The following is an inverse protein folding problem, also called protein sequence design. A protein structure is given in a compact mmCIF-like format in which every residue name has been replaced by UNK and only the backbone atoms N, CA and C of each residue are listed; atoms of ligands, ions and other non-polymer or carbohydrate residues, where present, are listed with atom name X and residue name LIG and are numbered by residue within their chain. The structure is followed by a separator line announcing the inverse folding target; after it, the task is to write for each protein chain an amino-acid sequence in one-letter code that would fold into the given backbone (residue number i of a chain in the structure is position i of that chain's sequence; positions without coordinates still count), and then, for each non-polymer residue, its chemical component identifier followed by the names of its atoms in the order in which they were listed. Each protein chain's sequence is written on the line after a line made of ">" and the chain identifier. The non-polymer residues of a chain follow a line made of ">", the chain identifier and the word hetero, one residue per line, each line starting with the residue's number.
data_IF_761485538592
#
_entry.id   IF_761485538592
#
_cell.length_a   1.000
_cell.length_b   1.000
_cell.length_c   1.000
_cell.angle_alpha   90.00
_cell.angle_beta   90.00
_cell.angle_gamma   90.00
#
_symmetry.space_group_name_H-M   'P 1'
#
loop_
_entity.id
_entity.type
_entity.pdbx_description
1 polymer ?
#
# COMPACT_ATOMS: atom_id res chain seq x y z
N UNK A 1 -2.12 11.77 -15.49
CA UNK A 1 -1.53 11.85 -13.48
C UNK A 1 -2.84 12.00 -12.81
N UNK A 2 -2.91 10.53 -12.13
CA UNK A 2 -4.19 10.14 -11.26
C UNK A 2 -3.96 11.26 -10.02
N UNK A 3 -5.19 11.71 -9.53
CA UNK A 3 -5.85 12.83 -9.23
C UNK A 3 -5.29 12.41 -7.42
N UNK A 4 -4.27 12.07 -7.03
CA UNK A 4 -3.64 11.01 -5.48
C UNK A 4 -4.12 11.90 -4.36
N UNK A 5 -4.05 13.54 -4.51
CA UNK A 5 -4.82 14.80 -4.04
C UNK A 5 -5.99 15.17 -4.03
N UNK A 6 -7.51 15.04 -2.99
CA UNK A 6 -8.80 16.04 -3.49
C UNK A 6 -8.27 17.40 -2.73
N UNK A 7 -8.69 18.59 -3.85
CA UNK A 7 -9.29 19.38 -3.08
C UNK A 7 -10.67 19.64 -1.99
N UNK A 8 -10.64 18.76 -2.00
CA UNK A 8 -12.37 18.47 -1.21
C UNK A 8 -11.86 18.57 0.21
N UNK A 9 -12.86 19.29 1.07
CA UNK A 9 -12.49 19.28 2.51
C UNK A 9 -12.39 17.86 3.14
N UNK A 10 -11.15 17.25 4.36
CA UNK A 10 -11.04 16.34 4.44
C UNK A 10 -12.84 15.71 5.50
N UNK A 11 -13.78 14.78 5.45
CA UNK A 11 -14.78 14.57 5.79
C UNK A 11 -15.17 13.13 6.53
N UNK A 12 -14.42 12.43 7.99
CA UNK A 12 -14.10 11.31 8.59
C UNK A 12 -15.51 10.55 8.27
N UNK A 13 -15.09 9.59 7.68
CA UNK A 13 -16.61 8.37 7.78
C UNK A 13 -16.50 7.05 8.65
N UNK A 14 -16.87 7.09 9.76
CA UNK A 14 -16.79 6.44 10.98
C UNK A 14 -16.98 4.95 10.91
N UNK A 15 -16.50 3.69 11.48
CA UNK A 15 -16.77 2.76 11.07
C UNK A 15 -18.41 2.12 10.89
N UNK A 16 -18.66 1.17 10.27
CA UNK A 16 -20.06 0.62 10.46
C UNK A 16 -19.94 -0.62 11.31
N UNK A 17 -20.47 -0.38 12.45
CA UNK A 17 -20.95 -1.94 13.63
C UNK A 17 -22.04 -2.91 13.18
N UNK A 18 -22.45 -2.69 12.05
CA UNK A 18 -23.35 -3.85 11.95
C UNK A 18 -22.16 -4.87 11.11
N UNK A 19 -23.22 -6.34 11.55
CA UNK A 19 -22.59 -7.56 10.03
C UNK A 19 -23.31 -7.69 9.43
N UNK A 20 -24.29 -7.45 9.46
CA UNK A 20 -25.37 -7.70 8.35
C UNK A 20 -25.23 -7.63 7.03
N UNK A 21 -24.46 -6.58 6.31
CA UNK A 21 -23.82 -6.26 5.13
C UNK A 21 -22.60 -7.77 4.86
N UNK A 22 -21.89 -7.73 5.55
CA UNK A 22 -21.10 -8.48 5.57
C UNK A 22 -21.35 -10.05 5.21
N UNK A 23 -22.44 -10.56 6.44
CA UNK A 23 -22.82 -11.51 5.99
C UNK A 23 -23.82 -12.12 4.55
N UNK A 24 -23.99 -10.77 3.83
CA UNK A 24 -24.80 -10.95 3.19
C UNK A 24 -23.66 -11.32 1.68
N UNK A 25 -22.86 -10.17 1.51
CA UNK A 25 -21.72 -10.49 0.65
C UNK A 25 -20.89 -11.56 0.66
N UNK A 26 -19.99 -12.18 2.38
CA UNK A 26 -19.34 -12.30 2.82
C UNK A 26 -19.29 -14.47 1.60
N UNK A 27 -20.28 -14.74 1.58
CA UNK A 27 -20.73 -16.23 -0.10
C UNK A 27 -20.28 -16.00 -1.11
N UNK A 28 -20.28 -14.53 -1.56
CA UNK A 28 -19.72 -14.30 -2.93
C UNK A 28 -18.67 -13.52 -3.33
N UNK A 29 -17.89 -13.88 -1.88
CA UNK A 29 -16.55 -13.03 -1.73
C UNK A 29 -15.37 -13.60 -2.88
N UNK A 30 -15.52 -14.93 -3.05
CA UNK A 30 -14.35 -16.26 -3.59
C UNK A 30 -15.07 -15.73 -5.10
N UNK A 31 -15.89 -15.95 -5.31
CA UNK A 31 -16.63 -15.82 -6.81
C UNK A 31 -16.49 -14.27 -7.54
N UNK A 32 -16.73 -13.07 -6.39
CA UNK A 32 -16.00 -11.88 -6.54
C UNK A 32 -14.86 -11.72 -7.33
N UNK A 33 -13.47 -12.35 -6.23
CA UNK A 33 -11.86 -12.05 -6.38
C UNK A 33 -11.81 -13.25 -7.51
N UNK A 34 -12.44 -14.11 -8.09
CA UNK A 34 -11.88 -14.55 -8.93
C UNK A 34 -12.58 -13.67 -10.29
N UNK A 35 -14.04 -13.40 -10.20
CA UNK A 35 -14.49 -13.03 -11.76
C UNK A 35 -13.68 -11.39 -12.03
N UNK A 36 -13.54 -10.83 -10.93
CA UNK A 36 -12.97 -9.23 -11.08
C UNK A 36 -11.49 -9.46 -11.05
N UNK A 37 -10.74 -10.06 -9.96
CA UNK A 37 -9.41 -10.20 -9.91
C UNK A 37 -8.77 -11.08 -10.34
N UNK A 38 -8.83 -12.16 -10.88
CA UNK A 38 -8.64 -13.23 -11.44
C UNK A 38 -7.95 -14.40 -10.29
N UNK A 39 -7.98 -14.22 -9.06
CA UNK A 39 -7.88 -14.67 -8.19
C UNK A 39 -8.40 -16.22 -8.10
N UNK A 40 -8.39 -17.13 -7.92
CA UNK A 40 -8.72 -18.55 -8.56
C UNK A 40 -8.83 -19.43 -7.69
N UNK A 41 -7.71 -19.24 -6.28
CA UNK A 41 -7.79 -20.21 -5.28
C UNK A 41 -7.00 -19.06 -4.37
N UNK A 42 -7.54 -19.40 -3.06
CA UNK A 42 -7.23 -19.06 -1.65
C UNK A 42 -6.50 -19.86 -1.34
N UNK A 43 -5.47 -19.98 -0.65
CA UNK A 43 -4.73 -20.82 0.90
C UNK A 43 -4.80 -20.21 1.91
N UNK A 44 -5.24 -20.67 3.50
CA UNK A 44 -5.17 -19.47 4.70
C UNK A 44 -4.29 -20.69 5.07
N UNK A 45 -3.13 -20.11 5.65
CA UNK A 45 -2.19 -20.52 6.83
C UNK A 45 -2.13 -19.83 8.04
N UNK A 46 -1.95 -20.72 9.10
CA UNK A 46 -1.80 -19.80 10.62
C UNK A 46 -3.05 -19.42 10.85
N UNK A 47 -4.05 -19.68 11.03
CA UNK A 47 -5.33 -19.46 11.09
C UNK A 47 -5.63 -19.81 12.74
N UNK A 48 -5.22 -20.41 13.14
CA UNK A 48 -5.44 -21.03 14.93
C UNK A 48 -4.46 -19.81 15.26
N UNK A 49 -3.54 -19.34 15.03
CA UNK A 49 -2.79 -17.91 15.77
C UNK A 49 -4.05 -17.02 16.06
N UNK A 50 -4.59 -16.97 15.28
CA UNK A 50 -5.76 -15.71 15.05
C UNK A 50 -6.87 -16.23 16.10
N UNK A 51 -7.12 -17.57 15.81
CA UNK A 51 -8.26 -17.92 17.01
C UNK A 51 -8.07 -17.89 18.08
N UNK A 52 -7.02 -18.23 18.44
CA UNK A 52 -6.60 -18.23 19.94
C UNK A 52 -6.46 -16.72 20.45
N UNK A 53 -6.45 -16.00 19.88
CA UNK A 53 -6.18 -14.34 20.29
C UNK A 53 -7.94 -13.83 20.05
N UNK A 54 -8.42 -14.16 19.20
CA UNK A 54 -9.96 -14.16 19.57
C UNK A 54 -10.66 -14.62 20.56
N UNK A 55 -10.50 -15.86 20.73
CA UNK A 55 -11.05 -16.78 22.15
C UNK A 55 -10.68 -16.21 23.13
N UNK A 56 -9.14 -15.55 23.56
CA UNK A 56 -8.69 -14.68 24.95
C UNK A 56 -9.11 -13.18 24.91
N UNK A 57 -10.56 -12.63 23.72
CA UNK A 57 -10.47 -11.51 23.90
C UNK A 57 -9.64 -10.35 23.93
N UNK A 58 -8.94 -10.25 23.00
CA UNK A 58 -7.51 -9.58 23.09
C UNK A 58 -8.24 -8.15 21.98
N UNK A 59 -7.80 -7.56 22.24
CA UNK A 59 -7.40 -6.36 21.01
C UNK A 59 -6.91 -6.90 19.80
N UNK A 60 -7.05 -7.19 18.72
CA UNK A 60 -6.60 -7.50 17.63
C UNK A 60 -5.85 -6.78 16.60
N UNK A 61 -4.58 -6.46 15.96
CA UNK A 61 -4.70 -5.68 14.94
C UNK A 61 -3.99 -6.47 14.10
N UNK A 62 -4.21 -6.10 12.54
CA UNK A 62 -3.75 -7.44 11.38
C UNK A 62 -3.21 -6.16 10.76
N UNK A 63 -1.67 -6.78 10.85
CA UNK A 63 -0.50 -5.98 10.26
C UNK A 63 0.06 -6.73 8.84
N UNK A 64 -1.12 -5.90 7.92
CA UNK A 64 -0.73 -6.96 6.63
C UNK A 64 0.35 -6.42 5.57
N UNK A 65 1.06 -7.06 4.43
CA UNK A 65 1.22 -6.09 3.88
C UNK A 65 0.63 -6.17 2.53
N UNK A 66 1.00 -5.40 1.37
CA UNK A 66 -0.12 -4.85 0.41
C UNK A 66 0.24 -4.84 -0.80
N UNK A 67 0.26 -5.77 -1.48
CA UNK A 67 1.35 -6.08 -2.97
C UNK A 67 0.05 -5.47 -4.19
N UNK A 68 -1.10 -5.76 -3.68
CA UNK A 68 -2.33 -5.57 -4.62
C UNK A 68 -3.52 -4.08 -4.03
N UNK A 69 -4.56 -4.11 -4.90
CA UNK A 69 -5.24 -2.77 -4.65
C UNK A 69 -6.20 -3.98 -3.99
N UNK A 70 -6.65 -5.08 -4.36
CA UNK A 70 -7.50 -6.24 -3.35
C UNK A 70 -6.87 -6.80 -2.40
N UNK A 71 -5.84 -6.34 -1.77
CA UNK A 71 -5.70 -7.26 -0.50
C UNK A 71 -6.54 -6.57 0.53
N UNK A 72 -7.24 -5.80 0.90
CA UNK A 72 -8.32 -6.09 1.80
C UNK A 72 -9.33 -6.93 1.73
N UNK A 73 -10.01 -7.59 0.29
CA UNK A 73 -10.71 -8.03 0.19
C UNK A 73 -9.98 -9.68 0.17
N UNK A 74 -8.90 -9.94 -0.38
CA UNK A 74 -8.02 -11.10 -0.32
C UNK A 74 -8.03 -11.26 1.24
N UNK A 75 -7.60 -10.78 1.61
CA UNK A 75 -7.73 -11.17 4.01
C UNK A 75 -9.22 -10.98 4.10
N UNK A 76 -10.26 -10.62 3.39
CA UNK A 76 -11.80 -10.99 3.38
C UNK A 76 -12.13 -12.44 3.52
N UNK A 77 -11.25 -13.35 3.17
CA UNK A 77 -11.24 -14.64 3.21
C UNK A 77 -10.77 -15.35 4.57
N UNK A 78 -9.87 -14.60 5.34
CA UNK A 78 -9.48 -15.34 6.70
C UNK A 78 -10.52 -14.77 7.31
N UNK A 79 -11.70 -13.33 7.56
CA UNK A 79 -12.51 -13.24 8.12
C UNK A 79 -13.96 -13.94 8.38
N UNK A 80 -14.09 -14.71 7.04
CA UNK A 80 -14.98 -15.27 6.52
C UNK A 80 -14.56 -17.20 7.06
N UNK A 81 -13.24 -17.36 7.02
CA UNK A 81 -12.65 -18.60 8.11
C UNK A 81 -12.76 -18.90 9.74
N UNK A 82 -12.62 -17.35 10.00
CA UNK A 82 -12.47 -17.43 11.52
C UNK A 82 -14.12 -16.92 11.69
N UNK A 83 -15.39 -16.85 10.77
CA UNK A 83 -16.40 -16.03 11.09
C UNK A 83 -16.71 -15.07 11.63
N UNK A 84 -15.41 -13.66 11.61
CA UNK A 84 -15.88 -12.61 12.07
C UNK A 84 -15.20 -11.86 10.97
N UNK A 85 -15.86 -10.24 10.69
CA UNK A 85 -15.54 -9.48 9.87
C UNK A 85 -14.77 -8.59 10.72
N UNK A 86 -13.81 -7.72 9.83
CA UNK A 86 -12.87 -6.64 10.61
C UNK A 86 -13.10 -5.34 10.35
N UNK A 87 -12.62 -4.58 11.08
CA UNK A 87 -12.80 -3.20 10.75
C UNK A 87 -11.55 -3.35 9.92
N UNK A 88 -11.38 -2.06 8.69
CA UNK A 88 -10.56 -1.63 8.02
C UNK A 88 -9.96 -0.18 7.86
N UNK A 89 -8.75 0.03 7.94
CA UNK A 89 -8.92 1.55 7.80
C UNK A 89 -8.51 1.69 6.07
N UNK A 90 -8.87 2.70 5.66
CA UNK A 90 -8.65 3.51 4.37
C UNK A 90 -9.05 4.42 3.99
N UNK A 91 -7.93 4.87 3.09
CA UNK A 91 -7.59 6.36 2.48
C UNK A 91 -8.68 6.65 1.95
N UNK A 92 -9.06 8.17 2.84
CA UNK A 92 -10.38 8.83 2.66
C UNK A 92 -11.06 9.13 1.05
N UNK A 93 -9.84 9.36 -0.10
CA UNK A 93 -9.92 9.27 -1.60
C UNK A 93 -10.96 7.57 -1.89
N UNK A 94 -10.31 7.05 -1.11
CA UNK A 94 -11.35 5.71 -1.77
C UNK A 94 -12.62 5.82 -1.61
N UNK A 95 -13.29 6.62 -0.58
CA UNK A 95 -14.66 6.68 -0.20
C UNK A 95 -15.42 7.63 -1.12
N UNK A 96 -14.04 8.34 -2.38
CA UNK A 96 -14.83 9.73 -3.11
C UNK A 96 -15.19 8.94 -4.13
N UNK A 97 -14.44 7.53 -4.27
CA UNK A 97 -14.45 7.64 -5.47
C UNK A 97 -15.70 6.04 -6.39
N UNK A 98 -16.64 6.87 -6.20
CA UNK A 98 -17.86 6.12 -6.91
C UNK A 98 -18.99 5.65 -5.84
N UNK A 99 -19.97 6.23 -5.35
CA UNK A 99 -21.09 6.32 -4.38
C UNK A 99 -21.37 4.46 -3.84
N UNK A 100 -21.03 3.70 -5.26
CA UNK A 100 -21.63 2.36 -4.74
C UNK A 100 -20.27 1.69 -4.26
N UNK A 101 -19.39 1.73 -4.49
CA UNK A 101 -18.00 1.10 -3.46
C UNK A 101 -17.64 1.51 -2.34
N UNK A 102 -17.78 2.70 -2.06
CA UNK A 102 -18.03 3.90 -1.16
C UNK A 102 -18.64 3.40 -0.04
N UNK A 103 -20.02 3.45 -0.43
CA UNK A 103 -21.12 2.91 0.04
C UNK A 103 -20.51 1.14 0.82
N UNK A 104 -20.54 0.45 -0.39
CA UNK A 104 -19.87 -1.43 0.39
C UNK A 104 -18.95 -1.42 1.26
N UNK A 105 -17.77 -0.66 0.93
CA UNK A 105 -16.42 -0.56 1.74
C UNK A 105 -17.31 0.42 3.05
N UNK A 106 -17.68 1.00 3.28
CA UNK A 106 -18.47 1.49 4.31
C UNK A 106 -18.85 0.31 5.33
N UNK A 107 -19.96 -0.22 4.90
CA UNK A 107 -21.40 -1.55 4.97
C UNK A 107 -20.13 -2.48 5.93
N UNK A 108 -18.94 -2.57 5.27
CA UNK A 108 -18.08 -4.20 5.60
C UNK A 108 -17.07 -3.40 6.66
N UNK A 109 -17.10 -2.11 7.41
CA UNK A 109 -16.77 -1.65 8.25
C UNK A 109 -15.41 -1.22 8.02
N UNK A 110 -14.93 -0.47 6.67
CA UNK A 110 -14.02 -0.42 6.21
C UNK A 110 -14.40 1.57 6.99
N UNK A 111 -13.87 2.40 7.85
CA UNK A 111 -13.30 4.34 8.12
C UNK A 111 -12.24 4.30 7.56
N UNK A 112 -12.19 6.13 7.23
CA UNK A 112 -11.69 6.64 6.46
C UNK A 112 -10.79 7.53 7.01
N UNK A 113 -9.09 7.55 6.54
CA UNK A 113 -8.15 7.97 7.22
C UNK A 113 -7.70 9.39 6.13
N UNK A 114 -7.41 10.69 6.92
CA UNK A 114 -6.70 11.12 6.02
C UNK A 114 -4.90 11.19 5.66
N UNK A 115 -4.26 10.98 5.13
CA UNK A 115 -3.25 10.21 5.02
C UNK A 115 -2.18 11.42 4.72
N UNK A 116 -2.74 12.89 4.49
CA UNK A 116 -1.92 13.80 4.16
C UNK A 116 -1.96 14.72 5.48
N UNK A 117 -1.92 14.10 6.62
CA UNK A 117 -2.36 15.21 7.52
C UNK A 117 -2.12 14.18 8.98
N UNK A 118 -2.24 14.67 9.72
CA UNK A 118 -2.77 13.93 11.44
C UNK A 118 -4.10 14.15 11.38
N UNK A 119 -4.45 12.76 11.02
CA UNK A 119 -6.13 12.53 11.42
C UNK A 119 -6.43 11.85 12.59
N UNK A 120 -6.04 12.85 13.53
CA UNK A 120 -6.55 12.62 15.33
C UNK A 120 -7.53 11.77 15.48
N UNK A 121 -8.81 12.10 14.91
CA UNK A 121 -10.26 11.04 14.48
C UNK A 121 -10.08 9.68 14.24
N UNK A 122 -9.32 9.44 13.33
CA UNK A 122 -9.02 8.17 12.86
C UNK A 122 -8.33 7.37 13.64
N UNK A 123 -7.15 7.92 13.94
CA UNK A 123 -6.07 7.26 14.59
C UNK A 123 -6.78 7.31 16.37
N UNK A 124 -7.67 7.47 16.90
CA UNK A 124 -8.60 7.99 18.22
C UNK A 124 -9.52 6.28 18.04
N UNK A 125 -10.44 6.79 16.53
CA UNK A 125 -10.90 5.81 16.26
C UNK A 125 -10.45 3.75 16.23
N UNK A 126 -9.61 4.10 15.53
CA UNK A 126 -8.28 3.13 15.75
C UNK A 126 -8.54 2.31 16.65
N UNK A 127 -7.84 3.17 18.14
CA UNK A 127 -7.60 3.13 19.07
C UNK A 127 -9.08 2.38 19.73
N UNK A 128 -9.94 3.24 19.58
CA UNK A 128 -11.27 2.60 20.37
C UNK A 128 -11.68 1.45 19.99
N UNK A 129 -11.33 1.06 18.64
CA UNK A 129 -12.02 -0.22 17.90
C UNK A 129 -11.17 -1.58 18.83
N UNK A 130 -9.83 -1.26 19.13
CA UNK A 130 -8.52 -2.39 19.35
C UNK A 130 -9.09 -2.46 20.99
N UNK A 131 -9.11 -1.27 21.53
CA UNK A 131 -9.82 -1.24 23.00
C UNK A 131 -11.30 -2.05 23.26
N UNK A 132 -12.04 -1.76 22.81
CA UNK A 132 -13.65 -2.38 22.69
C UNK A 132 -13.04 -4.19 22.11
N UNK A 133 -12.29 -4.71 21.86
CA UNK A 133 -11.87 -5.63 20.79
C UNK A 133 -13.27 -6.43 20.48
N UNK A 134 -14.63 -5.56 19.81
CA UNK A 134 -15.59 -6.16 19.26
C UNK A 134 -14.84 -6.92 17.83
N UNK A 135 -13.95 -6.34 17.30
CA UNK A 135 -13.43 -7.51 15.77
C UNK A 135 -11.88 -6.66 15.78
N UNK A 136 -11.38 -7.40 15.08
CA UNK A 136 -9.82 -7.11 14.41
C UNK A 136 -9.71 -6.04 13.44
N UNK A 137 -8.88 -5.61 14.12
CA UNK A 137 -8.88 -4.22 13.34
C UNK A 137 -7.63 -4.79 12.21
N UNK A 138 -7.84 -4.25 10.78
CA UNK A 138 -6.96 -4.43 9.38
C UNK A 138 -6.27 -3.02 9.71
N UNK A 139 -4.95 -3.37 9.11
CA UNK A 139 -3.97 -1.75 8.98
C UNK A 139 -2.72 -2.69 7.54
N UNK A 140 -2.97 -1.59 7.02
CA UNK A 140 -1.49 -2.08 6.07
C UNK A 140 -0.74 -0.86 6.33
N UNK A 141 0.70 -1.49 6.99
CA UNK A 141 1.39 -0.63 7.53
C UNK A 141 2.21 0.24 6.84
N UNK A 142 2.47 -0.64 5.31
CA UNK A 142 3.26 -0.12 4.42
C UNK A 142 2.52 1.54 3.70
N UNK A 143 0.90 1.38 3.98
CA UNK A 143 0.29 2.79 3.58
C UNK A 143 0.21 3.35 2.06
N UNK A 144 0.87 2.30 1.11
CA UNK A 144 0.27 2.30 -0.64
C UNK A 144 0.21 0.96 -0.67
N UNK A 145 -0.12 0.29 -1.92
CA UNK A 145 0.25 -0.53 -2.58
C UNK A 145 1.52 -1.11 -3.13
N UNK A 146 1.90 -1.65 -2.43
CA UNK A 146 3.51 -1.69 -3.03
C UNK A 146 3.77 -2.09 -4.21
N UNK A 147 2.99 -3.40 -5.46
CA UNK A 147 2.96 -4.03 -6.34
C UNK A 147 4.30 -4.91 -6.35
N UNK A 148 4.67 -4.81 -4.89
CA UNK A 148 6.14 -6.06 -4.95
C UNK A 148 5.36 -7.05 -3.83
N UNK A 149 5.19 -8.37 -4.78
CA UNK A 149 4.43 -9.09 -4.02
C UNK A 149 5.65 -10.34 -2.25
N UNK A 150 7.16 -9.93 -2.72
CA UNK A 150 7.64 -10.66 -2.16
C UNK A 150 9.09 -9.37 -1.50
N UNK A 151 8.94 -8.20 -1.85
CA UNK A 151 9.56 -7.33 -0.78
C UNK A 151 8.15 -6.28 -0.28
N UNK A 152 8.67 -6.24 0.74
CA UNK A 152 7.85 -5.09 2.24
C UNK A 152 9.05 -3.67 1.93
N UNK A 153 7.84 -2.92 2.00
CA UNK A 153 7.99 -1.11 1.74
C UNK A 153 8.70 -0.62 3.84
N UNK A 154 8.82 0.26 3.71
CA UNK A 154 9.21 0.34 5.28
C UNK A 154 7.89 0.82 5.90
N UNK A 155 7.56 0.41 6.96
CA UNK A 155 6.61 0.12 7.67
C UNK A 155 6.24 1.63 8.63
N UNK A 156 5.06 2.23 8.36
CA UNK A 156 4.44 3.48 9.35
C UNK A 156 4.66 3.24 10.67
N UNK A 157 4.96 4.53 11.23
CA UNK A 157 5.21 4.23 12.52
C UNK A 157 3.61 4.62 13.16
N UNK A 158 2.40 4.78 12.65
CA UNK A 158 1.17 4.88 12.99
C UNK A 158 1.26 3.57 13.56
N UNK A 159 1.00 2.61 13.00
CA UNK A 159 0.79 1.08 13.60
C UNK A 159 0.75 0.84 14.84
N UNK A 160 2.35 1.04 15.45
CA UNK A 160 2.60 0.83 16.84
C UNK A 160 2.28 2.04 17.54
N UNK A 161 1.97 2.83 17.35
CA UNK A 161 1.27 4.46 18.12
C UNK A 161 -0.49 3.18 18.36
N UNK A 162 -0.82 3.23 17.26
CA UNK A 162 -2.22 2.52 17.74
C UNK A 162 -2.44 1.44 18.35
N UNK A 163 -1.28 0.60 18.24
CA UNK A 163 -1.41 -0.51 18.92
C UNK A 163 -0.80 -0.46 20.46
N UNK A 164 0.60 0.45 20.78
CA UNK A 164 0.44 0.46 22.33
C UNK A 164 -0.34 1.75 22.66
N UNK A 165 -1.21 2.62 22.28
CA UNK A 165 -2.35 3.18 22.91
C UNK A 165 -3.20 2.71 23.19
N UNK A 166 -3.77 1.80 22.49
CA UNK A 166 -4.58 0.65 22.83
C UNK A 166 -4.75 -0.26 24.33
N UNK A 167 -2.97 -0.93 24.06
CA UNK A 167 -2.88 -1.47 25.45
C UNK A 167 -2.80 -1.03 26.36
N UNK A 168 -2.57 0.03 26.04
CA UNK A 168 -2.45 1.40 27.57
C UNK A 168 -4.30 1.43 28.15
N UNK A 169 -4.48 1.88 27.20
CA UNK A 169 -6.35 2.07 27.74
C UNK A 169 -6.68 0.25 28.13
N UNK A 170 -6.63 -0.68 27.55
CA UNK A 170 -7.12 -2.02 28.10
C UNK A 170 -6.17 -2.12 29.67
N UNK A 171 -5.54 -1.96 29.31
CA UNK A 171 -4.06 -2.46 30.85
C UNK A 171 -4.86 -1.28 32.08
N UNK A 172 -5.52 -0.18 31.96
CA UNK A 172 -6.03 0.58 33.01
C UNK A 172 -7.30 0.56 33.09
N UNK A 173 -8.25 -0.03 31.78
CA UNK A 173 -9.41 -0.30 32.11
C UNK A 173 -9.72 -1.94 32.45
N UNK A 174 -8.62 -2.89 33.25
CA UNK A 174 -8.34 -3.96 33.48
C UNK A 174 -8.71 -5.07 32.60
N UNK A 175 -9.02 -4.38 31.24
CA UNK A 175 -9.81 -5.29 29.73
C UNK A 175 -7.80 -6.27 29.49
N UNK A 176 -8.31 -7.01 28.85
CA UNK A 176 -7.33 -7.68 28.30
C UNK A 176 -5.97 -7.41 27.21
N UNK A 177 -5.22 -8.29 26.91
CA UNK A 177 -4.28 -7.87 26.25
C UNK A 177 -4.71 -7.21 24.36
N UNK A 178 -3.67 -6.66 23.95
CA UNK A 178 -3.22 -6.41 22.77
C UNK A 178 -2.37 -7.18 22.14
N UNK A 179 -2.45 -7.80 20.69
CA UNK A 179 -1.52 -8.73 19.92
C UNK A 179 -1.90 -7.86 18.50
N UNK A 180 -0.55 -7.95 18.15
CA UNK A 180 -0.20 -7.50 16.75
C UNK A 180 -0.05 -9.38 15.87
N UNK A 181 -0.73 -9.60 15.08
CA UNK A 181 -0.56 -10.83 14.14
C UNK A 181 0.26 -10.05 12.61
N UNK A 182 1.24 -9.98 12.27
CA UNK A 182 1.77 -10.04 11.22
C UNK A 182 0.93 -10.88 9.93
N UNK A 183 0.49 -10.62 8.95
CA UNK A 183 -0.53 -11.05 8.06
C UNK A 183 0.29 -11.11 6.78
N UNK A 184 0.77 -12.09 6.04
CA UNK A 184 1.87 -11.89 4.74
C UNK A 184 0.68 -12.81 3.72
N UNK A 185 0.47 -11.88 2.52
CA UNK A 185 -0.50 -12.22 1.42
C UNK A 185 0.61 -12.38 0.15
N UNK A 186 0.86 -13.32 -0.58
CA UNK A 186 1.25 -14.10 -1.29
C UNK A 186 1.01 -14.36 -2.64
N UNK A 187 1.15 -13.65 -3.48
CA UNK A 187 0.47 -14.30 -4.79
C UNK A 187 1.32 -14.88 -5.86
N UNK A 188 0.87 -16.04 -6.74
CA UNK A 188 1.59 -16.88 -7.58
C UNK A 188 0.39 -16.94 -9.01
N UNK A 189 1.34 -17.02 -9.76
CA UNK A 189 0.89 -16.79 -11.28
C UNK A 189 0.92 -17.87 -11.77
N UNK A 190 -0.29 -18.74 -12.21
CA UNK A 190 -0.57 -20.07 -12.70
C UNK A 190 -0.59 -20.12 -14.46
N UNK A 191 -0.88 -19.27 -15.10
CA UNK A 191 -0.86 -18.80 -16.43
C UNK A 191 0.01 -19.01 -16.71
N UNK A 192 -0.31 -18.39 -18.55
CA UNK A 192 1.48 -18.48 -19.35
C UNK A 192 1.50 -16.85 -19.51
N UNK A 193 2.91 -16.92 -18.42
CA UNK A 193 2.90 -15.81 -18.30
C UNK A 193 3.92 -14.58 -19.35
N UNK A 194 4.28 -15.24 -20.52
CA UNK A 194 4.31 -14.73 -21.76
C UNK A 194 3.20 -14.46 -22.77
N UNK A 195 2.01 -14.93 -22.66
CA UNK A 195 0.88 -14.67 -22.94
C UNK A 195 0.16 -13.40 -22.46
N UNK A 196 0.44 -13.47 -21.22
CA UNK A 196 -0.30 -12.43 -20.34
C UNK A 196 0.62 -10.75 -20.68
N UNK A 197 1.77 -10.79 -20.48
CA UNK A 197 2.67 -9.75 -20.63
C UNK A 197 2.74 -9.09 -21.91
N UNK A 198 2.45 -9.83 -22.91
CA UNK A 198 3.14 -9.50 -24.34
C UNK A 198 1.91 -8.38 -24.88
N UNK A 199 0.65 -8.66 -24.63
CA UNK A 199 0.14 -7.09 -25.46
C UNK A 199 0.37 -6.26 -24.67
N UNK A 200 0.66 -5.86 -23.35
CA UNK A 200 0.88 -4.43 -22.77
C UNK A 200 2.48 -4.48 -22.94
N UNK A 201 3.20 -5.02 -23.03
CA UNK A 201 4.63 -4.56 -23.81
C UNK A 201 4.09 -4.24 -25.42
N UNK A 202 3.82 -4.59 -26.08
CA UNK A 202 3.30 -4.34 -27.37
C UNK A 202 2.57 -3.12 -27.10
N UNK A 203 1.49 -3.17 -26.80
CA UNK A 203 0.54 -1.99 -26.54
C UNK A 203 2.15 -0.57 -26.26
N UNK A 204 2.68 -0.76 -24.85
CA UNK A 204 3.50 0.26 -24.63
C UNK A 204 4.91 0.48 -25.80
N UNK A 205 5.10 -0.52 -26.30
CA UNK A 205 6.27 -0.38 -27.76
C UNK A 205 5.46 0.44 -28.55
N UNK A 206 4.40 0.69 -28.99
CA UNK A 206 3.70 1.12 -30.17
C UNK A 206 3.49 2.48 -29.63
N UNK A 207 3.00 2.99 -28.57
CA UNK A 207 2.77 4.07 -27.96
C UNK A 207 4.51 4.67 -28.19
N UNK A 208 5.42 4.25 -27.67
CA UNK A 208 6.88 4.62 -27.83
C UNK A 208 6.88 4.56 -29.51
N UNK A 209 6.14 4.76 -30.16
CA UNK A 209 6.61 4.64 -31.85
C UNK A 209 7.58 3.48 -32.46
N UNK A 210 7.48 2.17 -31.45
CA UNK A 210 8.70 0.90 -31.78
C UNK A 210 7.70 0.10 -32.21
N UNK A 211 8.76 -0.76 -33.14
CA UNK A 211 7.90 -1.81 -33.53
C UNK A 211 8.22 -2.94 -32.33
N UNK A 212 6.80 -3.66 -32.02
CA UNK A 212 6.68 -4.67 -31.09
C UNK A 212 8.09 -6.03 -31.69
N UNK A 213 8.62 -5.92 -30.46
CA UNK A 213 9.29 -7.04 -30.75
C UNK A 213 9.58 -8.72 -29.62
N UNK A 214 8.44 -9.41 -30.60
CA UNK A 214 8.06 -10.39 -29.76
C UNK A 214 9.27 -11.69 -29.10
N UNK A 215 10.20 -11.82 -30.60
CA UNK A 215 10.88 -12.58 -30.40
C UNK A 215 12.32 -12.12 -29.44
N UNK A 216 12.53 -11.12 -28.50
CA UNK A 216 13.09 -10.84 -27.84
C UNK A 216 12.94 -11.08 -26.35
N UNK A 217 13.66 -11.57 -25.82
CA UNK A 217 13.41 -12.36 -23.99
C UNK A 217 12.58 -11.09 -23.56
N UNK A 218 11.78 -11.52 -22.49
CA UNK A 218 10.57 -10.32 -22.24
C UNK A 218 11.92 -9.81 -21.06
N UNK A 219 12.35 -10.26 -20.00
CA UNK A 219 13.47 -9.84 -18.93
C UNK A 219 13.74 -8.53 -19.91
N UNK A 220 14.40 -8.63 -20.88
CA UNK A 220 15.37 -7.23 -21.76
C UNK A 220 14.34 -6.65 -22.96
N UNK A 221 13.31 -7.29 -23.20
CA UNK A 221 12.32 -6.21 -23.93
C UNK A 221 11.69 -4.72 -22.66
N UNK A 222 11.72 -5.63 -21.11
CA UNK A 222 10.96 -4.94 -19.91
C UNK A 222 12.27 -3.79 -19.81
N UNK A 223 13.63 -4.42 -19.72
CA UNK A 223 14.60 -3.27 -19.46
C UNK A 223 14.59 -2.60 -20.80
N UNK A 224 14.38 -2.52 -21.41
CA UNK A 224 14.67 -1.42 -22.87
C UNK A 224 13.59 -0.28 -22.72
N UNK A 225 12.20 -1.36 -22.56
CA UNK A 225 10.89 -0.07 -22.11
C UNK A 225 10.98 0.69 -20.81
N UNK A 226 11.64 0.06 -19.73
CA UNK A 226 11.78 0.90 -18.97
C UNK A 226 12.72 1.83 -18.78
N UNK A 227 14.19 1.32 -19.53
CA UNK A 227 15.19 2.24 -19.65
C UNK A 227 14.33 3.84 -20.41
N UNK A 228 13.63 3.47 -21.30
CA UNK A 228 12.86 4.70 -22.08
C UNK A 228 12.39 5.22 -22.06
N UNK A 229 11.18 5.05 -20.88
CA UNK A 229 10.37 6.05 -20.05
C UNK A 229 11.02 6.70 -19.22
N UNK A 230 12.53 6.12 -18.45
CA UNK A 230 13.22 6.80 -17.34
C UNK A 230 13.90 7.52 -18.00
N UNK A 231 14.39 7.72 -19.55
CA UNK A 231 15.17 8.34 -20.47
C UNK A 231 14.16 9.21 -20.79
N UNK A 232 12.97 9.43 -21.00
CA UNK A 232 11.86 10.54 -21.05
C UNK A 232 11.59 11.43 -20.19
N UNK A 233 11.39 10.78 -18.67
CA UNK A 233 11.55 11.38 -17.92
C UNK A 233 12.47 12.69 -17.39
N UNK A 234 13.86 11.73 -17.66
CA UNK A 234 15.27 13.00 -17.38
C UNK A 234 15.05 13.76 -18.59
N UNK A 235 14.60 13.44 -19.58
CA UNK A 235 14.02 14.74 -20.76
C UNK A 235 13.46 15.93 -20.16
N UNK A 236 12.49 15.27 -19.64
CA UNK A 236 11.30 16.10 -19.42
C UNK A 236 11.80 17.15 -18.01
N UNK A 237 12.58 16.22 -17.23
CA UNK A 237 12.95 16.89 -15.89
C UNK A 237 14.21 17.81 -15.52
N UNK A 238 14.96 16.90 -16.43
CA UNK A 238 16.61 17.40 -16.22
C UNK A 238 17.16 18.12 -17.80
N UNK A 239 16.34 17.81 -18.77
CA UNK A 239 16.50 18.77 -20.26
C UNK A 239 17.40 17.60 -20.93
N UNK A 240 18.26 16.54 -20.66
CA UNK A 240 18.99 15.68 -20.94
C UNK A 240 18.63 14.36 -20.59
N UNK A 241 19.00 12.98 -21.24
CA UNK A 241 19.41 11.99 -21.08
C UNK A 241 20.65 11.62 -19.92
N UNK A 242 20.69 10.18 -18.86
CA UNK A 242 21.50 10.50 -17.94
C UNK A 242 22.22 8.93 -18.49
N UNK A 243 23.17 8.97 -18.06
CA UNK A 243 24.09 7.73 -18.39
C UNK A 243 24.21 6.62 -16.82
N UNK A 244 24.71 5.61 -16.92
CA UNK A 244 25.07 5.05 -15.95
C UNK A 244 23.56 3.96 -15.13
N UNK A 245 24.27 3.40 -14.26
CA UNK A 245 22.97 2.25 -13.20
C UNK A 245 22.18 2.94 -13.77
N UNK A 246 20.45 2.18 -13.75
CA UNK A 246 19.32 1.77 -13.65
C UNK A 246 19.06 2.85 -11.95
N UNK A 247 19.79 2.18 -11.24
CA UNK A 247 19.63 2.47 -9.85
C UNK A 247 19.94 4.30 -9.51
N UNK A 248 21.00 4.59 -9.90
CA UNK A 248 21.79 5.42 -9.58
C UNK A 248 21.03 6.80 -10.69
N UNK A 249 20.54 6.68 -11.56
CA UNK A 249 19.38 7.31 -12.50
C UNK A 249 18.23 7.66 -11.98
N UNK A 250 17.55 6.46 -11.55
CA UNK A 250 16.19 6.59 -10.58
C UNK A 250 16.79 7.41 -9.36
N UNK A 251 17.40 7.32 -8.22
CA UNK A 251 17.81 7.81 -7.08
C UNK A 251 18.03 9.44 -8.01
N UNK A 252 19.33 9.56 -8.85
CA UNK A 252 19.40 11.24 -9.46
C UNK A 252 18.09 11.91 -9.86
N UNK A 253 17.41 11.65 -10.37
CA UNK A 253 15.98 11.65 -10.54
C UNK A 253 14.83 11.90 -10.09
N UNK A 254 14.43 11.69 -8.99
CA UNK A 254 14.26 11.55 -6.87
C UNK A 254 14.68 12.60 -6.72
N UNK A 255 15.93 12.73 -6.40
CA UNK A 255 16.51 13.34 -5.47
C UNK A 255 16.36 15.10 -6.52
N UNK A 256 16.34 15.12 -7.91
CA UNK A 256 16.39 16.41 -8.53
C UNK A 256 14.88 16.82 -8.02
N UNK A 257 13.79 16.08 -8.42
CA UNK A 257 12.30 16.32 -7.75
C UNK A 257 12.54 17.01 -6.37
N UNK A 258 12.41 16.08 -5.20
CA UNK A 258 12.34 16.41 -4.09
C UNK A 258 13.67 16.96 -3.00
N UNK A 259 14.56 17.36 -3.87
CA UNK A 259 15.73 18.34 -2.38
C UNK A 259 15.14 19.67 -2.38
N UNK A 260 14.84 19.78 -3.88
CA UNK A 260 14.08 21.64 -3.68
C UNK A 260 12.96 21.92 -3.23
N UNK A 261 11.95 20.86 -2.96
CA UNK A 261 10.77 21.02 -2.26
C UNK A 261 11.14 20.50 -0.66
N UNK A 262 11.96 20.38 -0.05
CA UNK A 262 12.48 19.63 1.22
C UNK A 262 13.23 20.76 1.66
N UNK A 263 14.14 21.42 0.95
CA UNK A 263 14.56 23.00 1.32
C UNK A 263 13.43 23.91 1.78
N UNK A 264 12.65 23.56 0.59
CA UNK A 264 11.35 24.93 1.19
C UNK A 264 10.68 24.58 1.81
N UNK A 265 9.89 23.32 2.41
CA UNK A 265 8.92 23.07 2.59
C UNK A 265 9.42 22.41 4.35
N UNK A 266 9.98 21.89 4.50
CA UNK A 266 10.97 20.73 5.45
C UNK A 266 11.93 21.94 6.07
N UNK A 267 11.95 21.65 7.60
CA UNK A 267 13.30 21.51 8.55
C UNK A 267 14.30 20.68 9.09
N UNK A 268 15.24 20.58 9.38
CA UNK A 268 15.52 19.43 9.67
C UNK A 268 16.35 18.08 8.67
N UNK A 269 17.23 17.50 8.85
CA UNK A 269 17.57 16.45 8.44
C UNK A 269 16.56 15.48 7.30
N UNK A 270 17.13 15.15 6.39
CA UNK A 270 16.52 14.62 5.57
C UNK A 270 15.88 12.88 5.88
N UNK A 271 15.24 12.54 5.53
CA UNK A 271 14.70 11.12 5.60
C UNK A 271 14.94 10.24 4.66
N UNK A 272 15.30 8.74 5.39
CA UNK A 272 16.60 8.13 3.89
C UNK A 272 15.32 7.35 2.98
N UNK A 273 13.84 7.24 3.09
CA UNK A 273 13.50 6.32 2.24
C UNK A 273 12.45 7.49 1.39
N UNK A 274 12.46 7.43 0.09
CA UNK A 274 11.55 8.21 -0.71
C UNK A 274 10.24 8.38 -0.41
N UNK A 275 9.68 7.03 0.41
CA UNK A 275 7.96 7.28 0.51
C UNK A 275 7.82 8.13 1.69
N UNK A 276 8.48 8.09 2.88
CA UNK A 276 8.66 8.96 3.68
C UNK A 276 9.04 10.59 3.94
N UNK A 277 10.22 10.77 2.89
CA UNK A 277 10.15 12.34 1.78
C UNK A 277 9.27 12.82 1.50
N UNK A 278 8.15 11.87 0.68
CA UNK A 278 6.96 12.23 -0.25
C UNK A 278 5.72 12.32 0.99
N UNK A 279 5.58 11.79 1.66
CA UNK A 279 5.01 11.63 2.78
C UNK A 279 5.23 13.12 3.31
N UNK A 280 6.35 13.19 4.27
CA UNK A 280 6.42 14.64 4.92
C UNK A 280 6.26 16.12 3.76
N UNK A 281 6.60 15.83 2.24
CA UNK A 281 6.30 17.06 1.83
C UNK A 281 4.87 17.36 1.49
N UNK A 282 3.96 16.58 1.53
CA UNK A 282 2.68 15.66 1.10
C UNK A 282 2.17 16.73 2.41
N UNK A 283 2.16 16.21 3.60
CA UNK A 283 1.57 16.86 4.70
C UNK A 283 2.38 18.59 5.09
N UNK A 284 2.93 19.10 4.43
CA UNK A 284 3.24 20.55 4.37
C UNK A 284 2.28 21.15 3.39
N UNK A 285 2.45 20.60 2.17
CA UNK A 285 1.94 21.22 0.69
C UNK A 285 0.11 20.82 1.01
N UNK A 286 -0.03 20.27 1.35
CA UNK A 286 -1.81 19.46 1.19
C UNK A 286 -2.57 20.95 2.24
N UNK A 287 -2.08 20.78 3.46
CA UNK A 287 -3.43 21.31 4.08
C UNK A 287 -3.45 23.17 3.70
N UNK A 288 -2.16 23.67 2.89
CA UNK A 288 -2.19 25.36 2.25
C UNK A 288 -3.26 25.10 1.50
N UNK A 289 -3.02 24.09 0.56
CA UNK A 289 -3.88 23.80 -0.45
C UNK A 289 -5.67 23.74 -0.61
N UNK A 290 -5.36 22.97 0.79
CA UNK A 290 -7.04 22.81 1.28
C UNK A 290 -7.66 24.40 1.78
N UNK A 291 -6.67 25.05 2.36
CA UNK A 291 -7.60 25.96 2.84
C UNK A 291 -7.73 26.84 2.14
N UNK A 292 -7.63 26.94 0.68
CA UNK A 292 -8.35 27.48 -0.64
C UNK A 292 -8.19 29.31 -0.72
N UNK A 293 -6.85 29.55 0.37
CA UNK A 293 -6.59 30.92 0.70
C UNK A 293 -5.36 31.40 -0.28
N UNK A 294 -5.27 30.17 -1.40
CA UNK A 294 -3.99 30.41 -2.51
C UNK A 294 -4.50 31.25 -3.60
N UNK A 295 -3.99 31.73 -4.56
CA UNK A 295 -3.92 32.70 -5.50
C UNK A 295 -3.77 31.50 -6.69
N UNK A 296 -4.33 31.67 -8.16
CA UNK A 296 -4.28 30.60 -9.02
C UNK A 296 -2.63 30.46 -9.69
N UNK A 297 -2.02 31.88 -9.36
CA UNK A 297 -0.61 30.61 -10.01
C UNK A 297 -0.28 30.07 -8.48
N UNK A 298 -0.08 30.54 -7.27
CA UNK A 298 0.17 29.53 -6.16
C UNK A 298 -0.59 28.05 -6.10
N UNK A 299 -1.76 27.84 -6.16
CA UNK A 299 -2.21 26.94 -6.49
C UNK A 299 -1.72 25.72 -7.40
N UNK A 300 -1.48 26.27 -9.24
CA UNK A 300 -0.45 25.80 -10.24
C UNK A 300 0.61 25.41 -9.40
N UNK A 301 1.17 26.14 -9.09
CA UNK A 301 2.77 25.43 -8.05
C UNK A 301 1.99 24.70 -7.43
N UNK A 302 1.61 24.57 -5.77
CA UNK A 302 1.46 23.38 -4.91
C UNK A 302 1.16 22.48 -6.16
N UNK A 303 0.16 22.62 -7.16
CA UNK A 303 -0.27 21.03 -7.59
C UNK A 303 0.94 20.58 -8.67
N UNK A 304 1.69 21.14 -9.36
CA UNK A 304 3.24 20.70 -9.59
C UNK A 304 4.34 20.21 -8.31
N UNK A 305 4.22 20.74 -7.26
CA UNK A 305 5.27 20.75 -6.50
C UNK A 305 4.48 19.03 -6.27
N UNK A 306 2.73 18.75 -6.05
CA UNK A 306 2.53 17.61 -5.88
C UNK A 306 2.96 16.68 -6.83
N UNK A 307 2.70 16.94 -8.02
CA UNK A 307 3.49 16.46 -9.30
C UNK A 307 4.79 15.33 -9.07
N UNK A 308 5.49 16.15 -8.56
CA UNK A 308 7.25 15.92 -8.44
C UNK A 308 6.64 14.85 -7.21
N UNK A 309 6.12 14.90 -6.28
CA UNK A 309 5.93 13.99 -4.96
C UNK A 309 5.37 12.91 -5.49
N UNK A 310 4.73 12.93 -6.29
CA UNK A 310 3.45 11.88 -7.08
C UNK A 310 4.75 10.60 -7.82
N UNK A 311 5.32 11.68 -8.60
CA UNK A 311 6.72 10.41 -10.01
C UNK A 311 7.69 10.48 -8.85
N UNK A 312 7.87 11.13 -7.91
CA UNK A 312 9.78 10.65 -6.69
C UNK A 312 9.08 9.18 -6.65
N UNK A 313 7.83 9.29 -6.12
CA UNK A 313 7.30 7.86 -5.46
C UNK A 313 6.94 7.11 -5.88
N UNK A 314 6.50 7.34 -7.39
CA UNK A 314 5.96 5.92 -8.91
C UNK A 314 7.62 5.91 -9.07
N UNK A 315 8.66 6.64 -9.59
CA UNK A 315 10.29 5.97 -9.05
C UNK A 315 10.60 5.57 -8.19
N UNK A 316 10.77 5.46 -7.36
CA UNK A 316 11.09 4.71 -6.14
C UNK A 316 10.43 3.27 -5.99
N UNK A 317 9.43 2.88 -6.19
CA UNK A 317 8.84 1.90 -6.88
C UNK A 317 9.42 0.51 -7.47
N UNK A 318 10.62 1.23 -8.12
CA UNK A 318 11.60 0.16 -8.78
C UNK A 318 12.30 -0.52 -8.39
N UNK A 319 12.31 -1.83 -7.76
CA UNK A 319 13.50 -2.03 -6.69
C UNK A 319 14.95 -2.28 -7.94
N UNK A 320 16.26 -2.19 -7.46
CA UNK A 320 17.40 -2.48 -8.69
C UNK A 320 17.32 -3.79 -8.87
N UNK A 321 17.41 -4.65 -8.08
CA UNK A 321 17.47 -6.12 -8.17
C UNK A 321 16.11 -7.06 -8.17
N UNK A 322 14.89 -6.17 -8.59
CA UNK A 322 14.17 -7.01 -8.93
C UNK A 322 13.52 -7.95 -9.88
N UNK A 323 14.32 -7.34 -11.24
CA UNK A 323 14.33 -8.55 -12.52
C UNK A 323 16.14 -9.08 -12.33
N UNK A 324 16.75 -9.25 -11.59
CA UNK A 324 18.13 -9.64 -11.82
C UNK A 324 17.68 -11.31 -11.23
N UNK A 325 18.77 -11.77 -11.81
CA UNK A 325 18.87 -13.07 -12.05
C UNK A 325 17.97 -14.21 -11.06
N UNK A 326 17.11 -14.33 -12.80
CA UNK A 326 16.19 -15.13 -12.69
C UNK A 326 15.15 -14.51 -11.97
N UNK A 327 14.19 -13.76 -12.69
CA UNK A 327 12.80 -13.19 -11.73
C UNK A 327 11.89 -14.63 -11.80
N UNK A 328 10.91 -14.22 -10.55
CA UNK A 328 9.89 -15.05 -10.59
C UNK A 328 8.63 -14.44 -11.60
N UNK A 329 7.64 -15.53 -12.01
CA UNK A 329 6.94 -15.03 -12.91
C UNK A 329 6.12 -14.26 -12.05
N UNK A 330 5.89 -13.37 -11.37
CA UNK A 330 5.51 -12.56 -10.30
C UNK A 330 6.05 -11.49 -10.36
N UNK A 331 7.50 -11.34 -10.24
CA UNK A 331 8.22 -10.24 -10.45
C UNK A 331 8.14 -9.46 -11.96
N UNK A 332 8.29 -10.48 -13.11
CA UNK A 332 8.14 -10.23 -14.25
C UNK A 332 6.63 -9.51 -14.51
N UNK A 333 5.96 -10.09 -14.30
CA UNK A 333 4.50 -9.60 -14.34
C UNK A 333 3.80 -8.02 -13.85
N UNK A 334 4.51 -8.13 -12.35
CA UNK A 334 4.14 -6.99 -11.22
C UNK A 334 4.66 -5.70 -12.20
N UNK A 335 5.99 -5.74 -12.48
CA UNK A 335 7.09 -4.91 -13.30
C UNK A 335 6.49 -4.52 -14.44
N UNK A 336 5.47 -5.36 -15.47
CA UNK A 336 5.08 -5.05 -16.77
C UNK A 336 3.80 -4.09 -16.00
N UNK A 337 2.84 -4.62 -14.89
CA UNK A 337 2.14 -3.98 -15.00
C UNK A 337 2.15 -2.32 -14.44
N UNK A 338 3.21 -2.32 -13.51
CA UNK A 338 3.64 -0.83 -13.27
C UNK A 338 3.77 -0.30 -14.37
N UNK A 339 4.26 -0.70 -15.61
CA UNK A 339 4.87 -0.26 -16.48
C UNK A 339 3.83 0.21 -17.15
N UNK A 340 2.86 -0.35 -17.34
CA UNK A 340 1.50 -0.47 -17.95
C UNK A 340 1.03 0.92 -16.81
N UNK A 341 0.94 0.90 -15.52
CA UNK A 341 0.32 1.92 -15.04
C UNK A 341 0.90 3.36 -15.21
N UNK A 342 2.28 3.50 -14.95
CA UNK A 342 2.92 4.43 -15.39
C UNK A 342 2.53 5.23 -16.53
N UNK A 343 2.29 4.69 -17.79
CA UNK A 343 1.98 4.85 -19.52
C UNK A 343 0.41 5.32 -19.32
N UNK A 344 -0.40 4.54 -18.47
CA UNK A 344 -1.43 4.35 -18.97
C UNK A 344 -2.93 4.84 -17.58
N UNK A 345 -2.00 5.18 -16.31
CA UNK A 345 -2.56 5.62 -14.74
C UNK A 345 -3.55 4.09 -14.89
N UNK A 346 -3.27 2.87 -15.36
CA UNK A 346 -4.11 2.00 -15.09
C UNK A 346 -3.73 0.78 -15.17
N UNK A 347 -3.68 -0.21 -14.89
CA UNK A 347 -3.47 -1.65 -15.01
C UNK A 347 -4.08 -2.69 -15.20
N UNK A 348 -3.98 -3.84 -16.09
CA UNK A 348 -4.88 -4.26 -16.03
C UNK A 348 -4.73 -5.47 -15.27
N UNK A 349 -5.95 -6.17 -15.21
CA UNK A 349 -5.73 -7.19 -14.34
C UNK A 349 -5.77 -8.73 -15.09
N UNK A 350 -4.51 -9.39 -14.55
CA UNK A 350 -3.86 -10.59 -14.57
C UNK A 350 -4.71 -11.69 -13.73
N UNK A 351 -4.83 -12.95 -14.62
CA UNK A 351 -5.23 -14.05 -13.69
C UNK A 351 -4.69 -15.30 -14.90
N UNK A 352 -4.69 -16.62 -14.25
CA UNK A 352 -5.29 -16.99 -12.89
C UNK A 352 -4.02 -16.87 -12.41
N UNK A 353 -4.32 -16.32 -10.81
CA UNK A 353 -3.45 -15.93 -9.95
C UNK A 353 -4.16 -17.16 -8.50
N UNK A 354 -3.15 -17.89 -7.54
CA UNK A 354 -3.63 -18.19 -6.28
C UNK A 354 -2.76 -17.33 -5.25
N UNK A 355 -3.70 -16.67 -4.24
CA UNK A 355 -2.92 -15.98 -2.86
C UNK A 355 -3.01 -16.93 -1.96
N UNK A 356 -1.85 -17.07 -1.18
CA UNK A 356 -1.31 -17.59 -0.07
C UNK A 356 -1.88 -16.53 1.19
N UNK A 357 -2.57 -16.46 2.52
CA UNK A 357 -2.80 -15.64 3.43
C UNK A 357 -2.20 -16.40 4.18
N UNK A 358 -0.98 -15.90 5.12
CA UNK A 358 -0.87 -16.68 5.97
C UNK A 358 -0.18 -15.65 7.09
N UNK A 359 -1.08 -16.33 8.81
CA UNK A 359 -1.33 -15.06 9.98
C UNK A 359 0.28 -15.99 10.55
N UNK A 360 0.82 -14.52 10.82
CA UNK A 360 1.84 -15.16 11.39
C UNK A 360 1.42 -15.06 13.53
N UNK A 361 2.76 -15.65 14.51
CA UNK A 361 2.03 -16.01 15.74
C UNK A 361 1.62 -14.37 16.22
N UNK A 362 1.28 -14.40 17.23
CA UNK A 362 0.65 -13.04 17.91
C UNK A 362 1.97 -12.53 18.91
N UNK A 363 2.12 -11.18 18.23
CA UNK A 363 3.35 -9.79 18.85
C UNK A 363 2.17 -9.32 20.25
N UNK A 364 2.49 -9.97 20.99
CA UNK A 364 2.50 -8.92 22.65
C UNK A 364 2.74 -7.83 22.27
N UNK A 365 1.74 -6.52 22.56
CA UNK A 365 2.10 -5.12 22.83
C UNK A 365 2.46 -4.64 24.24
N UNK A 366 4.14 -4.47 24.09
CA UNK A 366 4.57 -3.81 24.75
C UNK A 366 3.85 -2.34 25.26
N UNK A 367 3.21 -1.65 26.42
CA UNK A 367 2.76 -0.27 26.50
C UNK A 367 3.89 0.74 26.65
N UNK A 368 4.89 0.42 26.70
CA UNK A 368 6.35 1.32 26.92
C UNK A 368 6.67 1.06 25.71
N UNK A 369 7.98 2.04 24.95
CA UNK A 369 8.45 2.15 23.77
C UNK A 369 9.83 2.07 24.88
N UNK A 370 10.73 1.30 24.19
CA UNK A 370 12.03 1.54 24.38
C UNK A 370 12.51 2.84 24.32
N UNK A 371 13.40 3.33 24.93
CA UNK A 371 13.52 4.59 24.59
C UNK A 371 15.44 4.37 24.27
N UNK A 372 15.69 3.68 24.05
CA UNK A 372 17.02 3.59 23.75
C UNK A 372 17.25 2.65 21.96
N UNK A 373 16.30 2.10 21.53
CA UNK A 373 16.45 2.40 20.68
C UNK A 373 15.75 3.37 19.60
N UNK A 374 16.72 3.44 18.60
CA UNK A 374 15.98 4.77 17.93
C UNK A 374 14.95 4.20 16.96
N UNK A 375 14.70 3.54 16.07
CA UNK A 375 13.77 2.63 15.91
C UNK A 375 12.12 2.13 17.00
N UNK A 376 11.35 2.09 16.38
CA UNK A 376 10.53 1.24 17.16
C UNK A 376 10.19 -0.45 17.33
N UNK A 377 10.59 -0.96 18.09
CA UNK A 377 10.81 -2.27 18.31
C UNK A 377 9.86 -3.26 18.20
N UNK A 378 8.30 -2.88 17.59
CA UNK A 378 7.24 -3.46 17.31
C UNK A 378 7.30 -3.45 15.82
N UNK A 379 7.54 -2.39 15.14
CA UNK A 379 7.77 -2.07 13.74
C UNK A 379 8.98 -2.91 13.38
N UNK A 380 9.76 -3.02 14.06
CA UNK A 380 10.66 -3.89 13.33
C UNK A 380 10.64 -5.90 13.61
N UNK A 381 9.91 -5.86 14.86
CA UNK A 381 9.40 -6.78 15.10
C UNK A 381 8.65 -7.47 14.00
N UNK A 382 7.45 -6.77 13.45
CA UNK A 382 6.15 -6.99 12.85
C UNK A 382 7.40 -6.94 11.06
N UNK A 383 8.17 -5.92 10.98
CA UNK A 383 8.64 -5.95 9.29
C UNK A 383 9.15 -7.35 9.63
N UNK A 384 10.39 -7.85 10.44
CA UNK A 384 10.79 -9.31 10.74
C UNK A 384 10.09 -10.91 10.22
N UNK A 385 9.11 -11.02 11.39
CA UNK A 385 8.21 -11.35 11.09
C UNK A 385 7.55 -11.38 9.62
N UNK A 386 7.14 -10.37 9.05
CA UNK A 386 6.71 -10.33 7.50
C UNK A 386 7.24 -10.96 6.51
N UNK A 387 8.67 -10.14 6.55
CA UNK A 387 9.76 -10.61 5.95
C UNK A 387 10.22 -12.09 6.15
N UNK A 388 9.57 -12.86 7.21
CA UNK A 388 10.10 -14.10 7.61
C UNK A 388 8.54 -14.88 6.56
N UNK A 389 7.52 -14.53 6.91
CA UNK A 389 6.45 -15.44 5.98
C UNK A 389 6.39 -15.04 4.53
N UNK A 390 7.19 -14.03 3.76
CA UNK A 390 7.20 -13.49 2.79
C UNK A 390 8.12 -14.41 1.64
N UNK A 391 8.82 -14.95 2.64
CA UNK A 391 9.87 -16.16 1.77
C UNK A 391 9.80 -17.68 1.14
#
# INVERSE_FOLDING_TARGET
>A
MQEVVSEQPYRFVPPYHSRFWWRLVERGLPWYLRRYWGIERTELRGVEHLRRSLAGNHGILLAANHPRPCDPLVVGELSRQVWKPFFSMASWHLFMNGGWQAWLMHKLGGFSVFREGVDRTAINTAIDILVSAERPLLIFPEGAVSRTNDRLNPLLEGTALIARSAAKRRQKAGLGDVVVHPVAVRYHFLGDLRAAVEPVLAEIETRLTWHAAPQMPLTERIAKVGQALLTLKELEHLGRPQAGALHERLNGLIDHLLVPLERQWLTGDGATSTLVRVKRLRAAIVPTLIAGELTEIDKRHRWQQLGHCYLAQQLSWYPPDYLRDDPTPERILETVERLEEDVTDRARIHGPLSAVIEVGEAIPVAIRRDRQSSNDELLETIAARLNGLLK
#
